data_IF_727569871944
#
_entry.id   IF_727569871944
#
_cell.length_a   1.000
_cell.length_b   1.000
_cell.length_c   1.000
_cell.angle_alpha   90.00
_cell.angle_beta   90.00
_cell.angle_gamma   90.00
#
_symmetry.space_group_name_H-M   'P 1'
#
loop_
_entity.id
_entity.type
_entity.pdbx_description
1 polymer ?
#
# COMPACT_ATOMS: atom_id res chain seq x y z
N UNK A 1 2.57 6.93 9.82
CA UNK A 1 3.71 5.69 9.83
C UNK A 1 3.47 4.92 8.54
N UNK A 2 5.36 4.52 8.12
CA UNK A 2 5.17 4.45 6.66
C UNK A 2 5.54 2.50 6.64
N UNK A 3 5.00 1.69 5.51
CA UNK A 3 4.98 0.65 5.76
C UNK A 3 5.90 0.66 4.15
N UNK A 4 7.02 -0.40 4.48
CA UNK A 4 8.05 -0.73 3.38
C UNK A 4 8.18 -2.16 3.27
N UNK A 5 8.45 -2.72 1.96
CA UNK A 5 8.89 -4.12 2.24
C UNK A 5 10.12 -4.26 1.76
N UNK A 6 10.63 -2.92 1.07
CA UNK A 6 12.13 -3.06 0.80
C UNK A 6 13.56 -3.14 2.09
N UNK A 7 13.77 -3.76 2.79
CA UNK A 7 14.74 -3.37 3.85
C UNK A 7 15.67 -2.52 3.70
N UNK A 8 16.09 -2.46 2.27
CA UNK A 8 17.46 -1.34 1.73
C UNK A 8 16.71 -0.26 2.34
N UNK A 9 15.50 0.29 2.29
CA UNK A 9 15.11 1.71 2.14
C UNK A 9 14.86 2.09 3.85
N UNK A 10 14.50 0.91 4.51
CA UNK A 10 14.73 1.39 6.42
C UNK A 10 15.28 2.55 6.41
N UNK A 11 16.73 2.99 6.36
CA UNK A 11 17.87 3.50 7.16
C UNK A 11 17.40 4.83 6.29
N UNK A 12 17.20 4.85 5.09
CA UNK A 12 16.57 6.18 4.50
C UNK A 12 15.36 6.99 4.88
N UNK A 13 14.45 6.00 4.85
CA UNK A 13 13.10 6.22 5.34
C UNK A 13 12.99 6.59 6.68
N UNK A 14 13.86 6.13 7.50
CA UNK A 14 14.24 6.66 9.02
C UNK A 14 15.06 8.17 9.48
N UNK A 15 15.74 8.23 8.60
CA UNK A 15 16.81 9.03 8.22
C UNK A 15 15.48 10.32 7.57
N UNK A 16 15.24 10.11 7.19
CA UNK A 16 14.01 11.27 6.21
C UNK A 16 13.12 12.04 7.32
N UNK A 17 12.20 10.64 7.95
CA UNK A 17 11.73 10.84 8.98
C UNK A 17 12.20 11.90 10.54
N UNK A 18 13.69 11.32 10.97
CA UNK A 18 14.21 12.34 11.86
C UNK A 18 14.80 13.42 11.43
N UNK A 19 14.76 13.21 10.42
CA UNK A 19 15.37 15.06 9.92
C UNK A 19 13.62 15.90 9.48
N UNK A 20 12.96 15.75 9.66
CA UNK A 20 11.40 16.71 9.93
C UNK A 20 10.69 16.31 11.49
N UNK A 21 11.26 15.51 12.30
CA UNK A 21 10.87 15.85 13.51
C UNK A 21 10.02 14.77 13.57
N UNK A 22 10.13 13.48 13.02
CA UNK A 22 8.97 12.43 13.19
C UNK A 22 9.88 11.14 14.14
N UNK A 23 9.90 11.61 15.41
CA UNK A 23 10.78 10.86 15.68
C UNK A 23 9.55 9.72 16.78
N UNK A 24 9.73 8.08 16.87
CA UNK A 24 9.40 7.65 17.81
C UNK A 24 9.36 6.19 17.17
N UNK A 25 9.05 4.78 18.27
CA UNK A 25 9.31 3.79 17.70
C UNK A 25 8.64 2.55 16.89
N UNK A 26 7.65 3.20 16.00
CA UNK A 26 6.52 2.92 14.87
C UNK A 26 6.35 3.69 14.25
N UNK A 27 7.61 4.53 13.42
CA UNK A 27 7.59 5.63 12.24
C UNK A 27 7.74 4.98 10.92
N UNK A 28 7.94 3.82 11.03
CA UNK A 28 8.50 2.88 9.88
C UNK A 28 8.80 1.15 10.41
N UNK A 29 7.70 0.57 9.49
CA UNK A 29 7.91 -0.77 9.57
C UNK A 29 8.27 -1.91 7.91
N UNK A 30 9.09 -2.35 8.37
CA UNK A 30 9.69 -3.02 6.91
C UNK A 30 8.84 -4.32 7.47
N UNK A 31 7.67 -4.25 6.12
CA UNK A 31 6.90 -5.22 5.86
C UNK A 31 6.15 -5.23 4.79
N UNK A 32 4.92 -6.63 4.19
CA UNK A 32 3.99 -6.27 3.41
C UNK A 32 3.03 -6.18 4.13
N UNK A 33 2.21 -4.99 3.84
CA UNK A 33 0.67 -4.68 4.20
C UNK A 33 0.14 -5.08 3.38
N UNK A 34 -0.88 -5.90 3.52
CA UNK A 34 -1.93 -6.65 2.59
C UNK A 34 -3.68 -6.91 2.93
N UNK A 35 -4.52 -7.11 2.02
CA UNK A 35 -5.77 -7.67 2.86
C UNK A 35 -5.82 -8.96 2.32
N UNK A 36 -5.06 -9.80 1.83
CA UNK A 36 -4.96 -11.42 1.38
C UNK A 36 -4.85 -12.02 2.57
N UNK A 37 -5.63 -13.11 2.61
CA UNK A 37 -5.98 -13.60 4.06
C UNK A 37 -4.86 -14.46 3.97
N UNK A 38 -4.75 -15.31 3.05
CA UNK A 38 -3.78 -16.27 2.76
C UNK A 38 -2.07 -15.99 3.03
N UNK A 39 -1.73 -14.68 2.59
CA UNK A 39 -0.46 -13.74 2.60
C UNK A 39 -0.13 -13.50 4.29
N UNK A 40 -1.51 -13.26 4.93
CA UNK A 40 -1.03 -12.56 6.07
C UNK A 40 -1.12 -14.47 7.29
N UNK A 41 -1.93 -15.61 6.49
CA UNK A 41 -1.86 -16.53 7.85
C UNK A 41 -0.34 -17.35 7.36
N UNK A 42 0.40 -16.71 6.26
CA UNK A 42 1.24 -17.57 6.00
C UNK A 42 2.68 -16.78 6.67
N UNK A 43 2.21 -15.28 7.10
CA UNK A 43 2.96 -14.24 8.00
C UNK A 43 4.50 -14.14 7.55
N UNK A 44 4.71 -14.80 6.49
CA UNK A 44 5.80 -14.40 5.84
C UNK A 44 5.93 -14.40 3.87
N UNK A 45 6.44 -13.62 3.50
CA UNK A 45 6.26 -13.79 2.00
C UNK A 45 7.76 -13.38 1.30
N UNK A 46 8.08 -14.13 -0.23
CA UNK A 46 8.94 -13.72 -0.78
C UNK A 46 8.66 -12.14 -1.44
N UNK A 47 9.71 -11.29 -1.05
CA UNK A 47 9.49 -9.68 -2.05
C UNK A 47 10.45 -9.85 -2.78
N UNK A 48 10.60 -9.50 -4.29
CA UNK A 48 11.27 -9.42 -5.58
C UNK A 48 11.86 -8.27 -5.67
N UNK A 49 13.37 -8.30 -5.27
CA UNK A 49 13.79 -6.74 -5.30
C UNK A 49 15.00 -6.70 -6.68
N UNK A 50 14.15 -5.75 -6.66
CA UNK A 50 15.07 -4.75 -8.35
C UNK A 50 15.91 -3.81 -8.07
N UNK A 51 16.97 -3.78 -9.13
CA UNK A 51 18.51 -3.08 -9.50
C UNK A 51 17.91 -1.35 -8.69
N UNK A 52 16.85 -1.03 -8.97
CA UNK A 52 15.78 0.34 -8.89
C UNK A 52 15.07 0.03 -7.22
N UNK A 53 14.74 0.92 -6.63
CA UNK A 53 13.47 0.72 -5.85
C UNK A 53 12.27 0.46 -6.43
N UNK A 54 11.56 1.08 -6.78
CA UNK A 54 10.10 0.86 -8.18
C UNK A 54 10.61 -0.20 -9.22
N UNK A 55 11.73 -1.06 -9.17
CA UNK A 55 11.42 -2.01 -9.84
C UNK A 55 11.05 -3.36 -8.95
N UNK A 56 10.74 -3.04 -7.46
CA UNK A 56 10.61 -4.02 -6.69
C UNK A 56 9.09 -4.77 -6.51
N UNK A 57 8.74 -5.46 -6.54
CA UNK A 57 7.87 -5.97 -5.69
C UNK A 57 7.22 -7.35 -5.42
N UNK A 58 5.86 -7.50 -5.18
CA UNK A 58 5.49 -8.99 -5.34
C UNK A 58 5.20 -9.93 -6.26
N UNK A 59 5.01 -9.21 -7.67
CA UNK A 59 5.04 -9.40 -8.62
C UNK A 59 6.41 -10.01 -9.47
N UNK A 60 7.30 -9.56 -9.35
CA UNK A 60 8.47 -9.84 -9.80
C UNK A 60 8.95 -8.81 -9.86
N UNK A 61 10.48 -8.19 -10.23
CA UNK A 61 11.01 -7.38 -10.15
C UNK A 61 12.26 -7.41 -11.92
N UNK A 62 12.17 -5.98 -12.26
CA UNK A 62 12.57 -5.87 -13.50
C UNK A 62 14.11 -5.79 -12.89
N UNK A 63 15.56 -6.72 -13.62
CA UNK A 63 16.57 -6.82 -13.36
C UNK A 63 16.47 -7.04 -11.90
N UNK A 64 15.72 -7.92 -11.84
CA UNK A 64 15.90 -8.98 -10.29
C UNK A 64 17.16 -8.69 -9.61
N UNK A 65 17.76 -7.96 -8.43
CA UNK A 65 19.08 -8.37 -7.75
C UNK A 65 18.83 -9.43 -6.67
N UNK A 66 17.88 -9.67 -5.78
CA UNK A 66 17.60 -10.60 -5.39
C UNK A 66 16.61 -10.90 -4.51
N UNK A 67 16.07 -12.05 -3.88
CA UNK A 67 14.45 -12.44 -3.41
C UNK A 67 14.77 -12.54 -1.82
N UNK A 68 14.37 -11.28 -1.21
CA UNK A 68 14.28 -11.61 0.34
C UNK A 68 12.59 -11.80 0.85
N UNK A 69 12.64 -12.54 2.47
CA UNK A 69 11.94 -13.02 2.82
C UNK A 69 11.18 -11.64 3.40
N UNK A 70 10.06 -11.49 4.06
CA UNK A 70 9.60 -9.90 4.41
C UNK A 70 8.30 -10.70 5.16
N UNK A 71 8.29 -9.96 6.56
CA UNK A 71 6.97 -10.27 7.43
C UNK A 71 6.03 -9.39 6.30
N UNK A 72 4.52 -10.15 6.53
CA UNK A 72 3.26 -9.72 6.08
C UNK A 72 2.34 -9.15 7.49
N UNK A 73 1.45 -8.51 7.14
CA UNK A 73 0.22 -8.36 8.25
C UNK A 73 -0.50 -7.71 7.67
N UNK A 74 -1.46 -7.69 8.36
CA UNK A 74 -2.92 -7.70 7.51
C UNK A 74 -3.38 -6.26 7.48
N UNK A 75 -3.35 -5.57 6.93
CA UNK A 75 -4.32 -3.61 6.38
C UNK A 75 -4.98 -3.06 7.21
N UNK A 76 -6.08 -3.92 7.53
CA UNK A 76 -6.89 -3.60 8.72
C UNK A 76 -6.21 -3.50 10.25
N UNK A 77 -5.78 -4.44 10.35
CA UNK A 77 -5.34 -4.40 11.44
C UNK A 77 -4.15 -3.35 11.97
N UNK A 78 -3.22 -3.00 10.80
CA UNK A 78 -2.43 -1.55 10.85
C UNK A 78 -3.57 -0.46 11.32
N UNK A 79 -4.78 -0.53 10.12
CA UNK A 79 -5.30 0.96 10.45
C UNK A 79 -5.78 0.90 11.39
N UNK A 80 -6.01 -0.03 12.24
CA UNK A 80 -6.36 -0.13 13.48
C UNK A 80 -5.98 0.18 14.44
N UNK A 81 -4.60 -0.39 14.59
CA UNK A 81 -3.73 -0.07 15.62
C UNK A 81 -2.77 1.36 15.45
N UNK A 82 -2.80 1.98 14.63
CA UNK A 82 -3.07 3.46 13.89
C UNK A 82 -3.60 4.31 14.08
N UNK A 83 -4.94 3.89 14.21
CA UNK A 83 -6.30 4.89 14.17
C UNK A 83 -5.95 5.58 12.53
N UNK A 84 -5.83 5.14 11.86
CA UNK A 84 -5.17 5.31 10.58
C UNK A 84 -6.56 5.86 9.54
N UNK A 85 -6.90 7.52 9.42
CA UNK A 85 -7.45 8.22 8.63
C UNK A 85 -7.56 8.31 6.79
N UNK A 86 -5.87 8.41 6.60
CA UNK A 86 -5.70 8.38 5.49
C UNK A 86 -4.57 7.49 4.86
N UNK A 87 -4.64 6.82 3.81
CA UNK A 87 -3.97 5.48 3.06
C UNK A 87 -3.31 6.46 1.85
N UNK A 88 -2.13 6.42 1.73
CA UNK A 88 -1.19 6.88 0.71
C UNK A 88 -0.46 5.76 0.50
N UNK A 89 -1.16 5.24 -0.97
CA UNK A 89 -0.51 4.19 -1.74
C UNK A 89 0.42 3.88 -2.85
N UNK A 90 1.53 3.78 -2.94
CA UNK A 90 2.40 3.43 -3.93
C UNK A 90 2.72 1.79 -4.07
N UNK A 91 2.48 0.95 -4.32
CA UNK A 91 2.82 -0.41 -4.20
C UNK A 91 3.09 -1.32 -5.53
N UNK A 92 3.59 -0.54 -6.62
CA UNK A 92 3.86 -1.36 -7.90
C UNK A 92 3.56 -2.49 -8.41
N UNK A 93 2.21 -2.40 -8.34
CA UNK A 93 1.21 -3.64 -9.29
C UNK A 93 0.72 -4.66 -7.94
N UNK A 94 0.50 -4.03 -6.78
CA UNK A 94 -0.07 -5.17 -5.91
C UNK A 94 -1.36 -4.23 -5.57
N UNK A 95 -1.86 -3.20 -6.30
CA UNK A 95 -3.05 -2.40 -5.99
C UNK A 95 -4.39 -3.04 -5.82
N UNK A 96 -4.07 -4.45 -6.90
CA UNK A 96 -5.49 -5.02 -7.03
C UNK A 96 -6.31 -5.74 -5.89
N UNK A 97 -4.95 -5.62 -4.56
CA UNK A 97 -5.02 -6.96 -3.70
C UNK A 97 -5.52 -6.19 -2.37
N UNK A 98 -5.06 -5.00 -2.82
CA UNK A 98 -4.81 -4.32 -1.27
C UNK A 98 -5.98 -3.55 -0.98
N UNK A 99 -6.91 -3.65 -1.50
CA UNK A 99 -8.40 -2.89 -1.74
C UNK A 99 -9.66 -3.82 -1.41
N UNK A 100 -8.93 -5.26 -1.42
CA UNK A 100 -9.84 -6.75 -2.09
C UNK A 100 -10.26 -6.73 -0.34
N UNK A 101 -12.01 -6.30 0.02
CA UNK A 101 -13.21 -6.66 0.52
C UNK A 101 -12.71 -6.90 2.04
N UNK A 102 -11.84 -6.24 2.57
CA UNK A 102 -11.35 -5.70 3.85
C UNK A 102 -11.89 -4.15 4.33
N UNK A 103 -12.36 -4.23 5.45
CA UNK A 103 -13.12 -2.93 5.72
C UNK A 103 -11.93 -2.24 6.24
N UNK A 104 -11.96 -0.79 5.81
CA UNK A 104 -11.11 -0.15 6.27
C UNK A 104 -11.62 1.07 6.97
N UNK A 105 -11.85 0.82 8.24
CA UNK A 105 -12.91 1.48 9.00
C UNK A 105 -12.85 2.82 9.52
N UNK A 106 -11.71 3.28 9.90
CA UNK A 106 -11.17 4.64 10.06
C UNK A 106 -10.99 5.84 9.17
N UNK A 107 -10.75 5.05 8.19
CA UNK A 107 -9.76 5.62 6.36
C UNK A 107 -10.83 6.26 5.65
N UNK A 108 -10.70 7.57 5.87
CA UNK A 108 -11.57 8.57 5.37
C UNK A 108 -11.16 9.17 4.05
N UNK A 109 -10.13 8.47 3.88
CA UNK A 109 -8.86 9.33 2.17
C UNK A 109 -8.18 8.22 1.80
N UNK A 110 -8.48 8.13 0.39
CA UNK A 110 -7.39 7.24 0.22
C UNK A 110 -6.68 7.97 -1.19
N UNK A 111 -5.61 8.04 -1.12
CA UNK A 111 -4.64 8.45 -2.52
C UNK A 111 -3.64 7.16 -2.71
N UNK A 112 -4.02 7.24 -3.72
CA UNK A 112 -3.16 5.79 -4.60
C UNK A 112 -2.77 5.92 -6.11
N UNK A 113 -1.19 5.80 -6.33
CA UNK A 113 -0.86 5.78 -7.56
C UNK A 113 -1.23 4.20 -8.44
N UNK A 114 -1.54 4.43 -9.55
CA UNK A 114 -2.29 3.21 -10.84
C UNK A 114 -1.65 3.09 -11.40
N UNK A 115 -0.65 1.63 -11.32
CA UNK A 115 0.48 1.32 -12.74
C UNK A 115 -0.63 0.28 -13.66
N UNK A 116 -1.05 1.44 -14.27
CA UNK A 116 -1.75 0.63 -16.07
C UNK A 116 -1.13 -0.60 -16.18
N UNK A 117 0.46 -0.30 -16.72
CA UNK A 117 1.38 -1.39 -17.29
C UNK A 117 1.84 -2.76 -16.38
N UNK A 118 1.30 -2.57 -15.65
CA UNK A 118 1.31 -3.75 -14.02
C UNK A 118 0.01 -4.43 -14.08
N UNK A 119 -0.96 -3.42 -14.05
CA UNK A 119 -2.68 -4.01 -13.55
C UNK A 119 -3.89 -4.26 -14.55
N UNK A 120 -3.26 -3.68 -15.61
CA UNK A 120 -3.67 -3.31 -17.12
C UNK A 120 -5.48 -2.61 -16.81
N UNK A 121 -5.97 -2.95 -17.72
CA UNK A 121 -7.21 -1.68 -17.22
C UNK A 121 -8.25 -2.88 -16.30
N UNK A 122 -8.50 -4.18 -16.56
CA UNK A 122 -9.49 -4.61 -15.78
C UNK A 122 -8.96 -4.80 -14.06
N UNK A 123 -7.92 -4.51 -13.98
CA UNK A 123 -7.57 -4.35 -12.72
C UNK A 123 -7.48 -2.65 -12.10
N UNK A 124 -7.02 -1.82 -13.23
CA UNK A 124 -8.04 -0.59 -12.55
C UNK A 124 -9.63 -0.73 -12.62
N UNK A 125 -10.60 -1.48 -13.15
CA UNK A 125 -11.77 -1.59 -12.73
C UNK A 125 -11.80 -1.55 -11.34
N UNK A 126 -11.36 -2.70 -11.04
CA UNK A 126 -11.49 -3.81 -10.28
C UNK A 126 -10.88 -2.82 -9.16
N UNK A 127 -9.83 -2.32 -8.77
CA UNK A 127 -9.55 -1.24 -7.53
C UNK A 127 -10.78 -0.32 -7.44
N UNK A 128 -11.51 0.02 -8.22
CA UNK A 128 -12.48 1.17 -8.36
C UNK A 128 -14.15 0.64 -7.44
N UNK A 129 -14.16 -0.83 -8.20
CA UNK A 129 -15.54 -1.55 -7.93
C UNK A 129 -15.32 -1.83 -6.60
N UNK A 130 -13.94 -2.60 -5.75
CA UNK A 130 -13.43 -2.65 -4.39
C UNK A 130 -13.57 -1.48 -3.55
N UNK A 131 -13.25 -0.79 -3.77
CA UNK A 131 -13.15 0.60 -2.84
C UNK A 131 -14.61 1.38 -3.07
N UNK A 132 -15.49 1.51 -4.57
CA UNK A 132 -16.88 1.76 -4.25
C UNK A 132 -18.16 0.78 -3.17
N UNK A 133 -17.47 -0.49 -3.70
CA UNK A 133 -18.26 -1.62 -2.26
C UNK A 133 -17.75 -1.35 -0.44
N UNK A 134 -16.59 -0.85 -0.40
CA UNK A 134 -16.32 -0.26 0.73
C UNK A 134 -16.82 1.20 1.07
N UNK A 135 -17.74 2.04 -0.01
CA UNK A 135 -18.00 2.89 0.12
C UNK A 135 -17.05 3.94 -0.19
N UNK A 136 -16.43 4.05 -0.80
CA UNK A 136 -15.13 5.55 -1.34
C UNK A 136 -15.66 5.99 -2.85
N UNK A 137 -15.88 7.27 -2.91
CA UNK A 137 -15.95 7.24 -4.06
C UNK A 137 -14.73 8.30 -4.64
N UNK A 138 -14.89 8.33 -6.13
CA UNK A 138 -13.36 9.03 -7.06
C UNK A 138 -13.77 10.06 -6.50
N UNK A 139 -12.47 11.17 -5.85
CA UNK A 139 -12.33 12.37 -5.94
C UNK A 139 -11.50 13.23 -7.19
N UNK A 140 -11.91 13.82 -8.27
CA UNK A 140 -11.25 14.75 -8.89
C UNK A 140 -10.58 15.45 -8.71
N UNK A 141 -10.87 16.17 -7.51
CA UNK A 141 -10.31 17.49 -6.85
C UNK A 141 -8.53 16.92 -6.42
N UNK A 142 -8.68 15.75 -5.77
CA UNK A 142 -7.54 15.30 -5.03
C UNK A 142 -6.78 13.93 -6.09
N UNK A 143 -7.09 14.17 -7.50
CA UNK A 143 -6.74 13.12 -8.09
C UNK A 143 -5.63 14.27 -9.48
N UNK A 144 -4.66 13.42 -9.74
CA UNK A 144 -3.68 14.11 -11.09
C UNK A 144 -3.16 12.87 -12.12
N UNK A 145 -3.31 13.08 -12.87
CA UNK A 145 -2.73 11.85 -13.82
C UNK A 145 -2.81 10.26 -13.25
N UNK A 146 -2.09 9.59 -12.57
CA UNK A 146 -2.09 7.84 -13.09
C UNK A 146 -3.00 8.17 -10.96
N UNK A 147 -2.56 9.19 -10.30
CA UNK A 147 -2.74 9.14 -8.64
C UNK A 147 -4.39 9.71 -8.56
N UNK A 148 -5.11 8.68 -8.25
CA UNK A 148 -6.36 8.83 -8.29
C UNK A 148 -6.65 8.99 -6.16
N UNK A 149 -7.48 10.02 -5.74
CA UNK A 149 -8.04 9.93 -4.92
C UNK A 149 -9.76 10.01 -4.69
N UNK A 150 -9.81 9.09 -3.87
CA UNK A 150 -10.88 8.91 -2.80
C UNK A 150 -11.11 9.44 -2.20
N UNK A 151 -12.39 9.57 -1.34
CA UNK A 151 -12.98 9.92 -0.64
C UNK A 151 -14.62 8.92 0.04
N UNK A 152 -14.31 8.46 1.83
CA UNK A 152 -15.38 7.75 2.22
C UNK A 152 -17.28 9.08 1.60
N UNK A 153 -17.46 8.04 1.62
CA UNK A 153 -19.32 8.94 1.45
C UNK A 153 -19.33 8.95 2.80
N UNK A 154 -20.01 10.04 3.34
CA UNK A 154 -20.68 10.06 4.76
C UNK A 154 -22.06 9.65 4.56
N UNK A 155 -22.19 8.89 5.50
CA UNK A 155 -23.63 8.34 5.48
C UNK A 155 -24.60 9.45 5.88
N UNK A 156 -25.77 9.62 4.74
CA UNK A 156 -26.33 10.59 4.91
C UNK A 156 -27.49 10.19 5.69
#
# INVERSE_FOLDING_TARGET
MAIEADPRLFDIIHRTHDLNGLSGPLTVRTCIATCNQELIDAGTTKFYVGEKFCASSLLGARKLKSIVEVPVIGLPELIRERRANVLIVDVEGAETDIFNGSPLETVERILTEIHLNRIGREGIRDIFRNLDALGFVYDPAASAGSVCGFRRIEET
#
